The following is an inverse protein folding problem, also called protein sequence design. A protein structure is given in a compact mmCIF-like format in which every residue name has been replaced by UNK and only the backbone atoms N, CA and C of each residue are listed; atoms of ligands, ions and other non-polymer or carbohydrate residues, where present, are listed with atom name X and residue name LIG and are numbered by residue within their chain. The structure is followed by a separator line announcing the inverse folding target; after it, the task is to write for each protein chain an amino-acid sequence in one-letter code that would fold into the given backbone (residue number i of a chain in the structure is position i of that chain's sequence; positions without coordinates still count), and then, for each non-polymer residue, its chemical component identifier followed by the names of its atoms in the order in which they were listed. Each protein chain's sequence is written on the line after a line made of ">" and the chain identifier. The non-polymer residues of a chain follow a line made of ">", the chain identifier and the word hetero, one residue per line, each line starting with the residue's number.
data_IF_908326224050
#
_entry.id   IF_908326224050
#
_cell.length_a   1.000
_cell.length_b   1.000
_cell.length_c   1.000
_cell.angle_alpha   90.00
_cell.angle_beta   90.00
_cell.angle_gamma   90.00
#
_symmetry.space_group_name_H-M   'P 1'
#
loop_
_entity.id
_entity.type
_entity.pdbx_description
1 polymer ?
#
# COMPACT_ATOMS: atom_id res chain seq x y z
N UNK A 1 3.34 -12.04 -14.23
CA UNK A 1 2.29 -11.61 -13.47
C UNK A 1 2.33 -10.34 -13.11
N UNK A 2 1.29 -9.61 -13.63
CA UNK A 2 0.86 -8.41 -13.11
C UNK A 2 0.28 -8.20 -12.25
N UNK A 3 1.02 -7.76 -10.74
CA UNK A 3 0.73 -7.70 -9.65
C UNK A 3 -0.33 -6.13 -9.90
N UNK A 4 -1.67 -6.04 -9.10
CA UNK A 4 -2.29 -5.04 -8.97
C UNK A 4 -2.59 -4.88 -7.57
N UNK A 5 -2.69 -3.22 -7.20
CA UNK A 5 -3.76 -2.59 -6.38
C UNK A 5 -4.84 -2.29 -6.58
N UNK A 6 -5.98 -2.91 -6.04
CA UNK A 6 -7.09 -2.81 -5.96
C UNK A 6 -8.26 -1.75 -5.45
N UNK A 7 -7.71 -0.95 -5.14
CA UNK A 7 -8.58 0.46 -4.40
C UNK A 7 -7.47 1.29 -3.65
N UNK A 8 -8.24 1.94 -4.17
CA UNK A 8 -7.31 4.25 -3.40
C UNK A 8 -8.53 4.49 -3.23
N UNK A 9 -9.18 5.45 -1.74
CA UNK A 9 -10.15 6.14 -2.05
C UNK A 9 -9.33 7.26 -1.19
N UNK A 10 -9.48 9.06 -1.89
CA UNK A 10 -10.03 9.22 -3.14
C UNK A 10 -9.26 8.30 -4.31
N UNK A 11 -9.75 8.30 -5.48
CA UNK A 11 -9.14 7.50 -6.61
C UNK A 11 -8.29 8.48 -7.37
N UNK A 12 -7.53 8.87 -6.80
CA UNK A 12 -5.87 9.95 -7.12
C UNK A 12 -4.73 9.67 -6.94
N UNK A 13 -3.87 8.18 -6.71
CA UNK A 13 -2.50 8.24 -5.76
C UNK A 13 -1.95 7.31 -6.40
N UNK A 14 -2.49 6.70 -7.30
CA UNK A 14 -1.72 4.83 -7.57
C UNK A 14 -0.55 5.50 -8.61
N UNK A 15 -0.52 6.13 -9.61
CA UNK A 15 0.48 6.40 -10.61
C UNK A 15 1.85 5.85 -10.19
N UNK A 16 2.17 5.88 -9.01
CA UNK A 16 3.30 5.82 -8.83
C UNK A 16 3.67 4.75 -7.36
N UNK A 17 2.87 4.13 -7.30
CA UNK A 17 2.98 3.14 -5.76
C UNK A 17 3.82 2.22 -5.96
N UNK A 18 3.93 1.61 -7.15
CA UNK A 18 5.33 0.49 -6.99
C UNK A 18 6.28 0.69 -6.82
N UNK A 19 6.57 2.23 -6.67
CA UNK A 19 7.97 2.68 -6.20
C UNK A 19 8.29 3.46 -4.79
N UNK A 20 7.41 2.77 -4.15
CA UNK A 20 7.46 3.35 -2.47
C UNK A 20 7.94 2.33 -1.76
N UNK A 21 8.78 2.61 -1.34
CA UNK A 21 9.47 1.52 -0.03
C UNK A 21 8.21 0.67 0.72
N UNK A 22 6.81 1.29 1.25
CA UNK A 22 5.55 0.46 1.29
C UNK A 22 5.16 -0.25 0.99
N UNK A 23 5.22 -0.23 -0.76
CA UNK A 23 4.88 -1.22 -1.64
C UNK A 23 5.88 -2.72 -1.26
N UNK A 24 7.52 -2.72 -1.75
CA UNK A 24 7.98 -3.91 -1.59
C UNK A 24 7.76 -4.22 -0.08
N UNK A 25 8.10 -3.80 0.71
CA UNK A 25 7.84 -4.37 2.36
C UNK A 25 7.16 -5.40 2.34
N UNK A 26 5.04 -4.93 1.67
CA UNK A 26 3.98 -5.57 1.91
C UNK A 26 4.26 -6.47 1.20
N UNK A 27 5.46 -6.43 0.14
CA UNK A 27 5.26 -7.66 -1.12
C UNK A 27 6.46 -8.87 -1.37
N UNK A 28 7.10 -8.38 0.33
CA UNK A 28 8.13 -9.18 0.58
C UNK A 28 7.99 -10.12 2.05
N UNK A 29 7.43 -9.12 3.06
CA UNK A 29 7.00 -9.73 4.22
C UNK A 29 5.45 -10.43 4.36
N UNK A 30 4.40 -9.74 3.30
CA UNK A 30 2.79 -9.84 3.46
C UNK A 30 2.49 -8.69 3.83
N UNK A 31 2.72 -8.00 5.27
CA UNK A 31 2.27 -6.61 6.17
C UNK A 31 3.87 -5.75 6.26
N UNK A 32 3.55 -4.82 5.56
CA UNK A 32 4.14 -3.71 6.34
C UNK A 32 3.60 -2.28 7.04
N UNK A 33 4.24 -1.72 7.97
CA UNK A 33 4.48 -0.57 8.60
C UNK A 33 4.50 1.15 8.28
N UNK A 34 4.93 1.84 7.41
CA UNK A 34 5.50 2.65 7.09
C UNK A 34 6.15 3.54 8.30
N UNK A 35 6.75 4.72 8.39
CA UNK A 35 7.81 5.61 8.78
C UNK A 35 6.67 6.89 8.72
N UNK A 36 6.71 7.87 9.67
CA UNK A 36 5.58 8.73 9.15
C UNK A 36 6.19 9.47 8.01
N UNK A 37 4.97 9.90 7.33
CA UNK A 37 5.23 10.75 6.15
C UNK A 37 3.99 11.69 5.74
N UNK A 38 3.99 12.87 5.29
CA UNK A 38 3.34 13.66 4.25
C UNK A 38 2.11 12.74 3.41
N UNK A 39 1.12 12.29 3.55
CA UNK A 39 0.09 11.91 2.01
C UNK A 39 0.25 12.31 1.02
N UNK A 40 0.16 11.64 -0.09
CA UNK A 40 0.22 12.51 -1.36
C UNK A 40 -1.51 13.26 -1.16
N UNK A 41 -2.45 12.24 -0.37
CA UNK A 41 -3.79 12.71 -0.78
C UNK A 41 -3.64 14.28 0.02
N UNK A 42 -4.10 13.49 1.34
CA UNK A 42 -4.94 14.53 2.61
C UNK A 42 -3.70 16.02 2.79
N UNK A 43 -2.24 15.70 2.54
CA UNK A 43 -0.88 16.89 2.46
C UNK A 43 -1.07 16.95 3.93
N UNK A 44 -1.46 15.97 4.74
CA UNK A 44 -0.83 15.63 6.36
C UNK A 44 -0.17 14.41 6.56
N UNK A 45 0.71 14.81 7.82
CA UNK A 45 1.15 13.59 8.43
C UNK A 45 0.58 11.96 8.88
N UNK A 46 0.83 11.35 8.18
CA UNK A 46 0.40 9.56 8.12
C UNK A 46 1.30 8.86 8.25
N UNK A 47 0.66 7.29 9.20
CA UNK A 47 1.01 6.40 8.39
C UNK A 47 0.71 5.42 7.63
N UNK A 48 0.90 4.51 7.27
CA UNK A 48 0.35 3.52 6.71
C UNK A 48 0.72 1.65 6.79
N UNK A 49 -0.25 1.55 6.69
CA UNK A 49 -0.42 -0.04 7.47
C UNK A 49 -0.94 -0.47 6.16
N UNK A 50 0.21 -2.06 5.53
CA UNK A 50 -0.19 -2.53 4.51
C UNK A 50 -0.61 -4.21 4.60
N UNK A 51 -1.33 -4.51 3.98
CA UNK A 51 -1.43 -6.03 3.98
C UNK A 51 -1.31 -7.04 2.40
N UNK A 52 -0.90 -7.76 2.08
CA UNK A 52 -0.71 -8.42 1.06
C UNK A 52 -2.15 -9.54 0.90
N UNK A 53 -2.72 -8.94 -0.07
CA UNK A 53 -3.98 -9.87 -0.51
C UNK A 53 -3.54 -11.04 -1.25
N UNK A 54 -4.04 -12.77 -0.63
CA UNK A 54 -3.74 -13.91 -1.55
C UNK A 54 -4.51 -14.34 -1.94
N UNK A 55 -4.59 -15.05 -3.61
CA UNK A 55 -5.58 -15.69 -3.91
C UNK A 55 -5.80 -17.22 -3.29
N UNK A 56 -6.53 -18.04 -3.33
CA UNK A 56 -6.45 -19.26 -2.78
C UNK A 56 -5.58 -20.28 -3.33
N UNK A 57 -4.14 -20.07 -4.23
CA UNK A 57 -3.32 -20.67 -3.93
C UNK A 57 -2.17 -19.98 -3.64
N UNK A 58 -2.30 -19.10 -3.02
CA UNK A 58 -1.41 -18.31 -1.78
C UNK A 58 -0.36 -17.15 -2.40
N UNK A 59 -0.98 -17.27 -3.88
CA UNK A 59 0.07 -15.85 -4.51
C UNK A 59 -0.68 -14.54 -4.46
N UNK A 60 0.55 -13.69 -4.23
CA UNK A 60 -0.02 -12.19 -3.61
C UNK A 60 -0.35 -11.75 -4.91
N UNK A 61 -1.67 -11.46 -5.18
CA UNK A 61 -2.59 -10.62 -6.30
C UNK A 61 -2.64 -8.82 -6.15
N UNK A 62 -2.04 -8.56 -4.82
CA UNK A 62 -2.26 -6.92 -4.79
C UNK A 62 -2.06 -6.83 -3.17
N UNK A 63 -2.15 -5.84 -2.79
CA UNK A 63 -1.92 -5.16 -1.16
C UNK A 63 -3.31 -4.17 -0.96
N UNK A 64 -3.42 -4.35 0.07
CA UNK A 64 -4.84 -3.23 0.57
C UNK A 64 -4.05 -2.28 1.60
N UNK A 65 -3.53 -0.85 1.80
CA UNK A 65 -3.22 -0.58 2.79
C UNK A 65 -4.20 0.73 3.78
N UNK A 66 -4.41 0.75 4.29
CA UNK A 66 -4.96 2.42 5.11
C UNK A 66 -3.60 3.30 5.95
N UNK A 67 -4.29 4.78 5.78
CA UNK A 67 -3.66 5.69 6.28
C UNK A 67 -4.05 6.19 7.59
N UNK A 68 -3.71 6.45 8.44
CA UNK A 68 -4.02 6.36 10.13
C UNK A 68 -2.86 7.96 10.13
N UNK A 69 -3.84 9.13 10.45
CA UNK A 69 -3.41 10.60 11.21
C UNK A 69 -2.32 10.68 12.18
N UNK A 70 -1.33 11.21 12.29
CA UNK A 70 -0.38 11.17 13.09
C UNK A 70 -0.21 12.75 13.74
#
# INVERSE_FOLDING_TARGET
>A
MLLRLFYSEPAAGLLNAKRREWWSGAMDEGEFVSKPYVSAITKRSCITLLRAIRNRQGEIVGVVGIDIAV
#
